data_IF_904688164474
#
_entry.id   IF_904688164474
#
_cell.length_a   1.000
_cell.length_b   1.000
_cell.length_c   1.000
_cell.angle_alpha   90.00
_cell.angle_beta   90.00
_cell.angle_gamma   90.00
#
_symmetry.space_group_name_H-M   'P 1'
#
loop_
_entity.id
_entity.type
_entity.pdbx_description
1 polymer ?
#
# COMPACT_ATOMS: atom_id res chain seq x y z
N UNK A 1 20.05 3.32 1.13
CA UNK A 1 19.73 2.50 1.40
C UNK A 1 19.63 1.60 -0.20
N UNK A 2 19.47 0.43 0.41
CA UNK A 2 19.30 -0.66 -1.17
C UNK A 2 18.03 -1.15 -0.71
N UNK A 3 17.21 -1.72 -1.56
CA UNK A 3 16.25 -2.29 -1.74
C UNK A 3 16.38 -3.56 -1.90
N UNK A 4 15.99 -4.92 -0.43
CA UNK A 4 16.36 -6.34 -1.05
C UNK A 4 15.34 -6.77 -1.56
N UNK A 5 14.29 -6.33 -0.41
CA UNK A 5 12.50 -7.61 -0.59
C UNK A 5 11.50 -5.83 -0.79
N UNK A 6 10.44 -6.41 -1.41
CA UNK A 6 9.21 -5.86 -1.20
C UNK A 6 8.08 -6.84 -1.25
N UNK A 7 7.40 -6.79 -0.22
CA UNK A 7 6.26 -7.65 -0.23
C UNK A 7 5.40 -6.48 -0.41
N UNK A 8 3.99 -7.00 -0.89
CA UNK A 8 2.90 -6.46 -1.08
C UNK A 8 1.47 -7.40 -0.37
N UNK A 9 0.59 -6.44 0.14
CA UNK A 9 -0.27 -7.12 0.88
C UNK A 9 -1.92 -6.62 0.17
N UNK A 10 -2.83 -7.37 0.18
CA UNK A 10 -3.93 -7.00 -0.23
C UNK A 10 -5.14 -7.46 1.34
N UNK A 11 -5.29 -7.11 1.91
CA UNK A 11 -5.78 -7.03 3.52
C UNK A 11 -7.46 -6.72 3.19
N UNK A 12 -7.77 -7.50 3.46
CA UNK A 12 -9.82 -7.12 4.25
C UNK A 12 -10.01 -7.23 5.25
N UNK A 13 -9.91 -5.75 5.71
CA UNK A 13 -10.19 -5.46 7.06
C UNK A 13 -11.93 -5.30 7.35
N UNK A 14 -12.67 -6.13 8.26
CA UNK A 14 -14.03 -5.86 8.92
C UNK A 14 -14.45 -4.56 9.64
N UNK A 15 -15.09 -3.68 9.45
CA UNK A 15 -15.58 -2.85 9.97
C UNK A 15 -16.33 -2.98 11.20
N UNK A 16 -16.30 -1.96 12.31
CA UNK A 16 -17.00 -2.72 13.32
C UNK A 16 -18.20 -2.43 13.34
N UNK A 17 -18.43 -1.33 12.45
CA UNK A 17 -20.10 -0.81 11.57
C UNK A 17 -20.06 -0.28 10.04
N UNK A 18 -20.81 -0.50 10.05
CA UNK A 18 -21.18 0.40 8.68
C UNK A 18 -20.56 2.09 8.62
N UNK A 19 -19.97 2.06 7.54
CA UNK A 19 -19.43 3.74 7.19
C UNK A 19 -20.04 3.93 5.55
N UNK A 20 -20.73 5.21 5.71
CA UNK A 20 -21.78 5.70 4.86
C UNK A 20 -20.84 7.15 4.31
N UNK A 21 -20.28 7.19 2.89
CA UNK A 21 -19.97 8.38 2.47
C UNK A 21 -21.12 8.82 1.68
N UNK A 22 -21.32 9.82 0.80
CA UNK A 22 -21.93 9.97 -0.45
C UNK A 22 -22.38 9.26 -1.82
N UNK A 23 -22.11 8.29 -1.99
CA UNK A 23 -21.80 7.30 -2.93
C UNK A 23 -21.50 6.34 -3.24
N UNK A 24 -21.52 5.34 -1.44
CA UNK A 24 -20.96 4.15 -1.24
C UNK A 24 -21.42 4.05 0.46
N UNK A 25 -21.87 2.77 1.24
CA UNK A 25 -21.48 2.19 2.38
C UNK A 25 -20.67 1.21 2.10
N UNK A 26 -19.42 1.43 3.23
CA UNK A 26 -18.61 -0.12 3.12
C UNK A 26 -19.20 -0.66 4.93
N UNK A 27 -18.87 -1.87 4.34
CA UNK A 27 -18.44 -2.91 5.57
C UNK A 27 -17.20 -3.15 5.48
N UNK A 28 -16.28 -3.23 4.83
CA UNK A 28 -15.14 -3.64 5.15
C UNK A 28 -14.02 -2.28 4.50
N UNK A 29 -12.71 -3.01 4.65
CA UNK A 29 -11.48 -2.11 4.11
C UNK A 29 -10.71 -2.85 3.58
N UNK A 30 -10.29 -2.83 2.26
CA UNK A 30 -9.38 -3.01 1.36
C UNK A 30 -8.10 -2.84 1.25
N UNK A 31 -7.41 -1.94 1.84
CA UNK A 31 -6.53 -1.15 1.91
C UNK A 31 -4.87 -2.57 1.01
N UNK A 32 -4.03 -1.62 0.26
CA UNK A 32 -2.92 -2.25 -0.18
C UNK A 32 -2.13 -1.71 0.48
N UNK A 33 -1.24 -2.96 1.35
CA UNK A 33 0.11 -2.42 2.48
C UNK A 33 1.38 -2.97 1.82
N UNK A 34 2.10 -1.72 1.72
CA UNK A 34 3.71 -1.78 1.02
C UNK A 34 4.62 -2.42 2.42
N UNK A 35 5.46 -3.71 2.34
CA UNK A 35 6.44 -3.17 3.12
C UNK A 35 7.96 -3.77 2.12
N UNK A 36 8.87 -2.62 2.02
CA UNK A 36 10.29 -2.64 1.94
C UNK A 36 11.29 -3.04 2.69
N UNK A 37 11.94 -3.71 2.29
CA UNK A 37 13.30 -4.25 3.15
C UNK A 37 14.32 -3.87 2.91
N UNK A 38 15.25 -3.63 3.29
CA UNK A 38 16.45 -3.73 3.21
C UNK A 38 17.94 -4.73 3.16
N UNK A 39 18.43 -4.79 2.68
CA UNK A 39 20.03 -5.60 3.21
C UNK A 39 20.04 -6.02 4.57
N UNK A 40 19.63 -4.70 5.57
CA UNK A 40 20.64 -4.67 6.74
C UNK A 40 19.50 -5.41 7.18
N UNK A 41 17.91 -5.63 7.63
CA UNK A 41 16.85 -5.58 7.91
C UNK A 41 16.22 -4.69 8.75
N UNK A 42 16.58 -3.74 7.78
CA UNK A 42 15.72 -2.40 8.31
C UNK A 42 14.10 -2.46 7.63
N UNK A 43 13.19 -1.95 8.04
CA UNK A 43 12.04 -2.49 7.06
C UNK A 43 11.00 -0.83 6.89
N UNK A 44 10.71 -0.44 6.03
CA UNK A 44 9.63 0.75 5.84
C UNK A 44 8.40 0.20 5.45
N UNK A 45 7.38 0.73 5.70
CA UNK A 45 5.75 1.12 5.62
C UNK A 45 5.08 2.44 5.03
N UNK A 46 4.43 1.42 3.34
CA UNK A 46 3.18 2.00 3.06
C UNK A 46 2.02 1.81 2.83
N UNK A 47 1.00 2.60 3.00
CA UNK A 47 -0.07 1.86 2.24
C UNK A 47 -0.68 3.11 1.00
N UNK A 48 -1.77 2.40 0.21
CA UNK A 48 -2.59 2.54 -0.42
C UNK A 48 -3.85 2.06 -0.02
N UNK A 49 -4.84 3.45 0.03
CA UNK A 49 -6.45 2.60 0.08
C UNK A 49 -7.30 3.43 -1.44
N UNK A 50 -7.50 2.31 -1.72
CA UNK A 50 -8.81 2.79 -3.26
C UNK A 50 -10.04 2.34 -2.84
N UNK A 51 -10.93 3.45 -2.35
CA UNK A 51 -12.14 3.20 -2.45
C UNK A 51 -12.80 3.53 -3.35
N UNK A 52 -13.34 2.34 -4.27
CA UNK A 52 -13.82 2.00 -5.27
C UNK A 52 -15.42 2.88 -5.95
N UNK A 53 -14.98 3.64 -6.59
CA UNK A 53 -16.32 5.15 -6.56
C UNK A 53 -15.63 6.31 -6.38
N UNK A 54 -14.87 6.41 -5.70
CA UNK A 54 -13.76 7.86 -5.43
C UNK A 54 -13.35 8.26 -6.63
N UNK A 55 -12.40 7.64 -6.98
CA UNK A 55 -11.65 7.86 -8.42
C UNK A 55 -12.00 6.48 -9.78
N UNK A 56 -10.97 6.33 -10.97
CA UNK A 56 -11.31 5.99 -12.15
C UNK A 56 -10.31 4.50 -11.42
N UNK A 57 -9.80 4.46 -10.39
CA UNK A 57 -8.31 3.55 -10.02
C UNK A 57 -9.62 2.23 -9.30
N UNK A 58 -8.77 0.98 -9.66
CA UNK A 58 -9.30 -0.16 -9.14
C UNK A 58 -8.56 -0.76 -8.20
N UNK A 59 -8.64 -1.82 -6.98
CA UNK A 59 -8.06 -2.35 -6.35
C UNK A 59 -7.44 -3.52 -7.15
N UNK A 60 -7.50 -4.00 -8.54
CA UNK A 60 -6.65 -4.59 -9.59
C UNK A 60 -5.67 -3.91 -10.29
N UNK A 61 -6.31 -2.84 -10.06
CA UNK A 61 -5.09 -1.95 -11.05
C UNK A 61 -4.26 -1.56 -10.32
N UNK A 62 -4.24 -1.00 -8.95
CA UNK A 62 -3.90 -0.74 -8.37
C UNK A 62 -2.73 -1.59 -7.63
N UNK A 63 -2.91 -3.13 -7.49
CA UNK A 63 -2.16 -4.07 -7.34
C UNK A 63 -1.26 -4.66 -8.42
N UNK A 64 -1.80 -4.41 -9.88
CA UNK A 64 -0.89 -4.70 -10.86
C UNK A 64 0.36 -3.51 -11.05
N UNK A 65 0.24 -1.99 -10.89
CA UNK A 65 0.88 -1.00 -10.51
C UNK A 65 1.61 -1.47 -9.52
N UNK A 66 1.30 -1.84 -8.25
CA UNK A 66 2.40 -1.84 -7.02
C UNK A 66 3.45 -3.11 -7.77
N UNK A 67 2.82 -4.41 -8.36
CA UNK A 67 3.59 -5.62 -8.62
C UNK A 67 4.60 -5.33 -9.64
N UNK A 68 4.40 -4.45 -10.67
CA UNK A 68 5.34 -3.88 -11.77
C UNK A 68 6.38 -2.95 -10.90
N UNK A 69 5.68 -2.29 -10.33
CA UNK A 69 6.83 -1.05 -9.43
C UNK A 69 8.15 -2.02 -8.92
N UNK A 70 7.21 -2.71 -7.70
CA UNK A 70 8.00 -3.35 -6.89
C UNK A 70 9.01 -4.22 -7.56
N UNK A 71 8.94 -4.85 -8.68
CA UNK A 71 10.01 -5.76 -9.67
C UNK A 71 10.78 -4.71 -9.88
N UNK A 72 10.73 -3.34 -10.40
CA UNK A 72 11.70 -2.80 -10.89
C UNK A 72 12.40 -2.18 -9.83
N UNK A 73 12.02 -1.92 -8.93
CA UNK A 73 12.75 -0.95 -7.59
C UNK A 73 13.17 -2.06 -6.27
N UNK A 74 13.27 -3.57 -6.84
CA UNK A 74 13.68 -3.96 -6.34
C UNK A 74 15.27 -4.17 -6.48
N UNK A 75 16.18 -3.64 -5.31
CA UNK A 75 17.53 -3.83 -5.84
C UNK A 75 18.09 -2.07 -6.98
N UNK A 76 17.25 -1.32 -6.17
CA UNK A 76 17.70 0.27 -6.30
C UNK A 76 17.83 0.52 -5.38
N UNK A 77 18.72 1.67 -5.01
CA UNK A 77 18.90 2.84 -3.84
C UNK A 77 18.31 3.77 -3.79
N UNK A 78 17.48 3.63 -2.52
CA UNK A 78 16.59 4.76 -2.11
C UNK A 78 17.19 5.91 -1.09
N UNK A 79 16.90 6.99 -1.04
CA UNK A 79 17.02 7.56 -0.11
C UNK A 79 16.09 7.79 1.18
N UNK A 80 16.40 7.98 2.31
CA UNK A 80 15.81 8.22 3.46
C UNK A 80 15.16 9.20 3.50
N UNK A 81 13.81 8.98 3.16
CA UNK A 81 12.18 10.31 3.61
C UNK A 81 12.61 10.00 5.02
N UNK A 82 12.78 11.32 5.91
CA UNK A 82 12.44 11.54 7.04
C UNK A 82 10.90 12.05 6.94
N UNK A 83 9.94 10.85 7.38
CA UNK A 83 8.53 11.33 8.07
C UNK A 83 9.03 12.00 9.98
N UNK A 84 9.37 13.24 10.33
CA UNK A 84 9.24 13.49 11.37
C UNK A 84 7.99 13.91 11.65
N UNK A 85 7.43 12.53 12.64
CA UNK A 85 6.01 12.57 13.08
C UNK A 85 7.13 13.39 14.39
N UNK A 86 6.32 14.83 14.58
CA UNK A 86 6.61 15.24 15.42
C UNK A 86 5.00 14.84 16.58
#
# INVERSE_FOLDING_TARGET
MRIAEINLYQVSLPLKAPYRVSFRTYTELEPLLVEMRDGEGRSGWGEAYIPAGSTFETIDSAWTFCREYAARLVGKSGSRGAVGLR
#
